data_IF_943390307910
#
_entry.id   IF_943390307910
#
_cell.length_a   1.000
_cell.length_b   1.000
_cell.length_c   1.000
_cell.angle_alpha   90.00
_cell.angle_beta   90.00
_cell.angle_gamma   90.00
#
_symmetry.space_group_name_H-M   'P 1'
#
loop_
_entity.id
_entity.type
_entity.pdbx_description
1 polymer ?
#
# COMPACT_ATOMS: atom_id res chain seq x y z
N UNK A 1 -18.80 6.75 -12.15
CA UNK A 1 -17.82 6.63 -11.05
C UNK A 1 -16.00 7.16 -11.00
N UNK A 2 -16.62 7.40 -9.91
CA UNK A 2 -15.73 8.43 -10.05
C UNK A 2 -14.09 8.06 -10.03
N UNK A 3 -13.36 6.94 -10.43
CA UNK A 3 -12.25 6.74 -11.16
C UNK A 3 -11.70 7.56 -11.79
N UNK A 4 -11.55 8.57 -11.92
CA UNK A 4 -11.36 9.89 -12.92
C UNK A 4 -9.87 10.27 -12.85
N UNK A 5 -9.16 10.93 -13.63
CA UNK A 5 -8.00 11.65 -13.60
C UNK A 5 -8.09 12.45 -12.26
N UNK A 6 -8.93 12.93 -12.07
CA UNK A 6 -9.00 14.08 -11.07
C UNK A 6 -9.20 13.38 -9.68
N UNK A 7 -9.40 12.34 -9.57
CA UNK A 7 -9.37 11.38 -7.75
C UNK A 7 -7.77 11.23 -7.99
N UNK A 8 -7.12 10.56 -8.98
CA UNK A 8 -5.67 10.40 -9.01
C UNK A 8 -4.94 11.41 -8.49
N UNK A 9 -5.27 12.61 -9.03
CA UNK A 9 -4.35 13.54 -8.94
C UNK A 9 -4.84 14.02 -7.55
N UNK A 10 -5.92 13.98 -6.89
CA UNK A 10 -6.39 14.45 -5.49
C UNK A 10 -6.10 13.42 -4.70
N UNK A 11 -5.29 12.76 -5.06
CA UNK A 11 -4.61 11.88 -3.77
C UNK A 11 -3.78 11.94 -3.92
N UNK A 12 -2.73 12.29 -4.68
CA UNK A 12 -1.53 12.83 -5.04
C UNK A 12 -1.22 13.77 -4.12
N UNK A 13 -1.89 15.04 -4.90
CA UNK A 13 -2.03 16.22 -3.72
C UNK A 13 -1.78 16.16 -2.71
N UNK A 14 -2.79 15.73 -2.31
CA UNK A 14 -3.06 15.33 -0.53
C UNK A 14 -1.94 14.20 -0.16
N UNK A 15 -1.42 13.32 -0.70
CA UNK A 15 -0.16 12.57 0.49
C UNK A 15 1.53 13.31 0.41
N UNK A 16 1.39 14.54 -0.75
CA UNK A 16 2.40 15.12 -1.02
C UNK A 16 2.67 16.59 -0.31
N UNK A 17 0.87 17.19 0.07
CA UNK A 17 1.19 17.83 1.15
C UNK A 17 1.43 17.28 2.56
N UNK A 18 1.16 16.11 2.83
CA UNK A 18 0.91 15.16 4.40
C UNK A 18 2.36 15.05 4.54
N UNK A 19 3.34 14.59 3.02
CA UNK A 19 4.81 14.75 2.70
C UNK A 19 5.68 15.34 3.83
N UNK A 20 5.31 16.90 3.12
CA UNK A 20 5.42 17.97 3.01
C UNK A 20 5.82 18.98 4.82
N UNK A 21 4.15 18.18 5.04
CA UNK A 21 3.75 19.16 6.03
C UNK A 21 4.90 18.15 7.22
N UNK A 22 4.93 17.01 7.11
CA UNK A 22 5.35 16.13 7.99
C UNK A 22 7.39 16.41 8.32
N UNK A 23 7.56 16.44 7.12
CA UNK A 23 9.04 16.79 7.42
C UNK A 23 9.57 18.40 7.49
N UNK A 24 8.41 19.19 7.27
CA UNK A 24 8.75 20.67 7.73
C UNK A 24 8.55 20.67 8.76
N UNK A 25 7.59 20.09 9.66
CA UNK A 25 6.89 20.49 11.26
C UNK A 25 7.50 19.60 12.08
N UNK A 26 8.07 18.88 11.60
CA UNK A 26 8.62 17.13 11.98
C UNK A 26 7.53 16.84 13.27
N UNK A 27 6.63 16.75 12.51
CA UNK A 27 5.60 15.90 12.71
C UNK A 27 5.32 14.66 12.33
N UNK A 28 4.46 13.76 13.34
CA UNK A 28 3.83 12.28 12.82
C UNK A 28 2.84 12.54 12.18
N UNK A 29 2.48 11.57 10.72
CA UNK A 29 0.70 11.75 10.78
C UNK A 29 0.46 10.33 10.57
N UNK A 30 -0.60 9.80 10.56
CA UNK A 30 -1.25 8.21 10.37
C UNK A 30 -2.06 8.30 9.79
N UNK A 31 -2.36 7.33 8.44
CA UNK A 31 -3.29 7.53 7.69
C UNK A 31 -3.85 6.19 7.11
N UNK A 32 -5.29 6.15 6.95
CA UNK A 32 -5.93 4.99 6.65
C UNK A 32 -5.85 4.94 5.03
N UNK A 33 -4.63 4.09 4.43
CA UNK A 33 -4.84 3.98 3.07
C UNK A 33 -4.91 2.80 2.77
N UNK A 34 -6.03 3.00 1.04
CA UNK A 34 -6.65 1.49 0.66
C UNK A 34 -5.38 1.36 -0.70
N UNK A 35 -5.05 2.44 -1.10
CA UNK A 35 -4.22 2.12 -2.78
C UNK A 35 -2.97 1.56 -1.64
N UNK A 36 -2.08 0.56 -2.30
CA UNK A 36 -1.07 -0.03 -1.45
C UNK A 36 0.17 0.50 -2.47
N UNK A 37 0.04 1.02 -3.37
CA UNK A 37 1.25 1.61 -3.96
C UNK A 37 1.35 3.03 -3.80
N UNK A 38 0.29 3.66 -3.02
CA UNK A 38 0.44 5.04 -2.07
C UNK A 38 1.27 4.93 -1.11
N UNK A 39 0.72 3.70 -0.81
CA UNK A 39 0.85 3.85 1.17
C UNK A 39 2.67 3.43 0.87
N UNK A 40 3.06 2.80 -0.03
CA UNK A 40 4.36 2.20 -0.28
C UNK A 40 5.26 3.13 -0.69
N UNK A 41 4.59 4.19 -1.75
CA UNK A 41 5.41 5.29 -1.79
C UNK A 41 5.89 6.99 -0.64
N UNK A 42 4.45 6.83 0.19
CA UNK A 42 4.92 7.98 1.10
C UNK A 42 4.88 7.43 2.41
N UNK A 43 4.86 6.15 2.74
CA UNK A 43 5.04 6.07 4.24
C UNK A 43 5.75 5.64 4.66
N UNK A 44 6.34 5.85 5.89
CA UNK A 44 7.64 5.17 6.39
C UNK A 44 7.66 4.29 7.21
N UNK A 45 6.68 4.23 8.04
CA UNK A 45 6.49 2.97 8.74
C UNK A 45 4.53 2.54 7.84
N UNK A 46 4.31 1.09 7.84
CA UNK A 46 3.07 0.47 7.55
C UNK A 46 2.51 -0.47 8.67
N UNK A 47 1.22 -0.26 8.91
CA UNK A 47 0.68 -1.36 9.20
C UNK A 47 -0.07 -2.09 8.56
N UNK A 48 -0.19 -3.14 8.51
CA UNK A 48 -1.42 -3.86 7.68
C UNK A 48 -2.39 -4.89 8.81
N UNK A 49 -3.30 -4.72 7.93
CA UNK A 49 -4.43 -5.16 8.79
C UNK A 49 -4.92 -6.49 8.49
N UNK A 50 -5.39 -7.53 9.27
CA UNK A 50 -6.11 -8.56 8.89
C UNK A 50 -7.39 -8.87 9.40
N UNK A 51 -8.32 -8.65 9.17
CA UNK A 51 -9.91 -9.41 10.19
C UNK A 51 -9.87 -8.39 11.38
N UNK A 52 -9.47 -7.31 11.05
CA UNK A 52 -9.35 -6.15 12.14
C UNK A 52 -8.45 -6.01 13.58
N UNK A 53 -7.15 -6.98 12.87
CA UNK A 53 -6.10 -7.54 14.24
C UNK A 53 -4.46 -6.86 12.86
N UNK A 54 -3.90 -6.76 13.88
CA UNK A 54 -2.51 -5.74 13.10
C UNK A 54 -1.49 -7.50 12.87
N UNK A 55 -1.49 -7.59 11.59
CA UNK A 55 -0.98 -8.83 10.83
C UNK A 55 0.53 -8.86 10.92
N UNK A 56 0.91 -7.51 10.31
CA UNK A 56 2.77 -7.26 10.35
C UNK A 56 2.44 -5.78 10.68
N UNK A 57 3.82 -5.01 10.91
CA UNK A 57 4.22 -3.89 10.98
C UNK A 57 5.68 -3.70 10.86
N UNK A 58 6.06 -2.81 9.66
CA UNK A 58 7.41 -2.53 9.43
C UNK A 58 7.58 -1.35 7.90
N UNK A 59 8.65 -1.23 7.92
CA UNK A 59 8.72 -0.32 5.98
C UNK A 59 8.35 -1.29 5.44
N UNK A 60 8.51 -0.42 4.34
CA UNK A 60 7.69 -1.02 3.03
C UNK A 60 8.37 -1.88 2.21
N UNK A 61 9.54 -2.02 2.33
CA UNK A 61 10.40 -2.98 2.12
C UNK A 61 10.03 -4.71 2.78
N UNK A 62 9.62 -4.51 4.14
CA UNK A 62 9.71 -5.55 4.68
C UNK A 62 8.45 -6.00 5.02
N UNK A 63 7.71 -5.30 4.63
CA UNK A 63 6.27 -6.03 4.56
C UNK A 63 5.17 -5.89 3.39
N UNK A 64 5.70 -5.27 2.29
CA UNK A 64 4.94 -5.08 1.06
C UNK A 64 5.91 -6.37 -0.40
N UNK A 65 5.32 -7.88 0.51
CA UNK A 65 6.14 -8.79 0.01
C UNK A 65 4.98 -9.66 -0.89
N UNK A 66 5.24 -10.52 -1.68
CA UNK A 66 4.22 -11.45 -2.25
C UNK A 66 3.57 -12.19 -0.90
N UNK A 67 4.16 -12.51 -0.12
CA UNK A 67 3.46 -13.53 0.82
C UNK A 67 2.56 -12.75 1.89
N UNK A 68 3.02 -11.71 2.34
CA UNK A 68 2.19 -10.82 2.65
C UNK A 68 0.74 -10.06 2.36
N UNK A 69 0.97 -9.74 0.85
CA UNK A 69 0.11 -9.46 0.14
C UNK A 69 -1.04 -10.43 -0.44
N UNK A 70 -0.41 -11.87 -0.32
CA UNK A 70 -1.30 -12.57 -1.16
C UNK A 70 -2.35 -13.06 0.55
N UNK A 71 -1.33 -12.82 1.75
CA UNK A 71 -2.16 -13.61 2.97
C UNK A 71 -3.56 -12.43 3.34
N UNK A 72 -2.88 -10.96 3.10
CA UNK A 72 -3.75 -10.37 3.65
C UNK A 72 -4.95 -9.93 2.59
N UNK A 73 -4.54 -9.74 1.23
CA UNK A 73 -5.54 -9.34 0.29
C UNK A 73 -5.96 -10.31 -0.39
N UNK A 74 -5.44 -11.66 -0.34
CA UNK A 74 -5.85 -12.89 -1.23
C UNK A 74 -5.58 -12.81 -2.93
N UNK A 75 -4.48 -12.01 -3.22
CA UNK A 75 -4.22 -11.73 -4.53
C UNK A 75 -2.75 -12.59 -4.71
N UNK A 76 -2.13 -13.04 -5.70
CA UNK A 76 -1.44 -12.89 -6.10
C UNK A 76 -0.74 -11.98 -7.04
N UNK A 77 0.60 -11.28 -6.32
CA UNK A 77 1.10 -10.22 -6.98
C UNK A 77 2.64 -10.07 -6.94
N UNK A 78 3.45 -9.26 -8.00
CA UNK A 78 4.44 -8.91 -8.88
C UNK A 78 4.69 -7.78 -7.89
N UNK A 79 6.21 -8.28 -7.17
CA UNK A 79 6.25 -6.99 -6.60
C UNK A 79 7.83 -6.27 -7.27
N UNK A 80 7.40 -4.93 -8.01
CA UNK A 80 8.82 -4.44 -8.55
C UNK A 80 9.36 -3.45 -7.64
N UNK A 81 10.51 -2.93 -8.06
CA UNK A 81 10.85 -1.46 -7.82
C UNK A 81 10.72 -0.27 -8.51
N UNK A 82 10.16 0.48 -7.43
CA UNK A 82 9.70 1.71 -8.30
C UNK A 82 10.29 3.32 -7.24
N UNK A 83 11.31 3.49 -7.85
CA UNK A 83 11.36 5.31 -6.90
C UNK A 83 12.41 4.25 -5.67
N UNK A 84 12.88 3.57 -5.65
CA UNK A 84 13.58 3.04 -4.45
C UNK A 84 11.87 2.05 -3.47
N UNK A 85 11.31 2.04 -3.66
CA UNK A 85 10.50 1.53 -3.04
C UNK A 85 9.71 0.13 -3.36
N UNK A 86 8.83 -0.53 -3.10
CA UNK A 86 8.11 -1.82 -3.56
C UNK A 86 6.77 -0.93 -4.62
N UNK A 87 6.56 -1.74 -5.72
CA UNK A 87 5.40 -1.20 -6.45
C UNK A 87 4.76 -2.35 -6.47
N UNK A 88 3.10 -2.47 -6.44
CA UNK A 88 2.81 -4.04 -6.26
C UNK A 88 1.90 -4.16 -7.66
N UNK A 89 2.10 -4.83 -8.28
CA UNK A 89 1.19 -5.62 -9.62
C UNK A 89 0.91 -6.55 -9.43
N UNK A 90 -1.02 -6.02 -8.89
CA UNK A 90 -1.82 -7.42 -9.00
C UNK A 90 -1.56 -8.50 -10.17
N UNK A 91 -1.74 -9.35 -9.99
CA UNK A 91 -1.73 -10.50 -10.75
C UNK A 91 -3.14 -11.33 -11.02
N UNK A 92 -3.33 -12.00 -10.43
CA UNK A 92 -5.08 -12.20 -9.90
C UNK A 92 -5.00 -12.76 -8.87
N UNK A 93 -6.23 -12.72 -8.65
CA UNK A 93 -7.02 -13.47 -7.13
C UNK A 93 -6.49 -14.98 -7.09
N UNK A 94 -6.03 -15.05 -5.81
CA UNK A 94 -4.88 -15.96 -5.42
C UNK A 94 -6.16 -17.14 -4.89
N UNK A 95 -7.57 -16.90 -4.18
CA UNK A 95 -8.51 -17.41 -4.54
C UNK A 95 -9.12 -18.62 -5.78
N UNK A 96 -8.96 -17.63 -7.13
CA UNK A 96 -8.99 -18.57 -7.99
C UNK A 96 -8.40 -20.12 -8.11
N UNK A 97 -7.04 -19.75 -7.39
CA UNK A 97 -6.12 -20.88 -7.75
C UNK A 97 -6.56 -21.76 -6.46
N UNK A 98 -6.93 -21.16 -4.75
CA UNK A 98 -7.84 -22.27 -4.25
C UNK A 98 -8.94 -23.32 -4.16
N UNK A 99 -9.55 -21.83 -5.07
CA UNK A 99 -10.88 -22.68 -5.74
C UNK A 99 -10.77 -23.90 -6.47
N UNK A 100 -9.41 -24.14 -7.00
CA UNK A 100 -9.26 -25.36 -8.08
C UNK A 100 -8.67 -26.39 -6.97
N UNK A 101 -8.60 -26.20 -5.17
CA UNK A 101 -8.41 -27.00 -4.89
C UNK A 101 -9.41 -28.14 -4.19
#
# INVERSE_FOLDING_TARGET
EPTSNLDMLHQLEVMETVSTLVKEKKISAVMAIHDLNLASRFSDKLVMLKKGKIYAAGGPKALLNEYNIGNVYGIEAMILNALGRPYIVPIRSSSAGMACD
#
